data_IF_453441080368
#
_entry.id   IF_453441080368
#
_cell.length_a   1.000
_cell.length_b   1.000
_cell.length_c   1.000
_cell.angle_alpha   90.00
_cell.angle_beta   90.00
_cell.angle_gamma   90.00
#
_symmetry.space_group_name_H-M   'P 1'
#
loop_
_entity.id
_entity.type
_entity.pdbx_description
1 polymer ?
#
# COMPACT_ATOMS: atom_id res chain seq x y z
N UNK A 1 -31.90 47.15 17.19
CA UNK A 1 -32.42 48.11 18.40
C UNK A 1 -33.83 47.20 18.53
N UNK A 2 -34.11 46.24 19.40
CA UNK A 2 -35.30 46.02 20.13
C UNK A 2 -35.32 46.46 20.84
N UNK A 3 -36.57 46.70 21.89
CA UNK A 3 -37.58 45.23 21.83
C UNK A 3 -38.88 46.15 21.79
N UNK A 4 -39.87 45.43 22.09
CA UNK A 4 -40.45 44.45 23.51
C UNK A 4 -42.00 44.08 23.24
N UNK A 5 -42.31 42.97 24.20
CA UNK A 5 -43.91 42.85 24.74
C UNK A 5 -44.66 42.27 23.86
N UNK A 6 -45.25 40.92 23.63
CA UNK A 6 -46.56 40.63 24.60
C UNK A 6 -46.81 39.50 24.72
N UNK A 7 -47.12 38.43 26.12
CA UNK A 7 -47.48 37.15 26.12
C UNK A 7 -49.14 37.68 26.98
N UNK A 8 -49.86 36.49 26.82
CA UNK A 8 -51.11 35.85 27.48
C UNK A 8 -52.18 36.02 26.26
N UNK A 9 -53.10 35.24 26.59
CA UNK A 9 -53.72 33.81 27.01
C UNK A 9 -54.65 33.81 26.69
N UNK A 10 -55.95 32.80 26.38
CA UNK A 10 -56.89 32.18 26.79
C UNK A 10 -57.88 32.32 26.12
N UNK A 11 -58.63 31.34 24.93
CA UNK A 11 -60.02 30.28 25.34
C UNK A 11 -61.25 31.50 25.08
N UNK A 12 -62.04 30.59 24.67
CA UNK A 12 -63.27 29.95 24.77
C UNK A 12 -63.82 30.11 23.66
N UNK A 13 -64.86 28.23 23.43
CA UNK A 13 -66.05 27.87 22.76
C UNK A 13 -66.78 28.47 21.90
N UNK A 14 -66.93 27.35 20.57
CA UNK A 14 -67.71 26.93 20.43
C UNK A 14 -68.74 26.95 19.48
N UNK A 15 -69.47 26.56 18.52
CA UNK A 15 -70.75 25.88 18.05
C UNK A 15 -70.90 25.64 16.93
N UNK A 16 -71.02 25.04 16.33
CA UNK A 16 -71.42 24.44 14.87
C UNK A 16 -72.87 25.48 13.98
N UNK A 17 -73.05 25.12 13.05
CA UNK A 17 -74.07 24.11 12.10
C UNK A 17 -73.85 24.36 10.65
N UNK A 18 -74.73 23.45 9.48
CA UNK A 18 -75.51 23.76 8.96
C UNK A 18 -74.60 22.84 7.29
N UNK A 19 -74.83 22.27 6.54
CA UNK A 19 -74.19 21.46 5.42
C UNK A 19 -75.26 21.71 4.22
N UNK A 20 -74.65 21.94 3.04
CA UNK A 20 -75.00 21.38 1.71
C UNK A 20 -73.78 21.32 1.07
N UNK A 21 -74.15 20.32 0.13
CA UNK A 21 -73.35 19.51 -0.76
C UNK A 21 -74.14 19.96 -1.95
N UNK A 22 -73.39 20.01 -3.45
CA UNK A 22 -72.34 19.11 -3.94
C UNK A 22 -71.21 19.69 -4.54
N UNK A 23 -69.93 18.50 -4.93
CA UNK A 23 -70.14 17.94 -6.25
C UNK A 23 -68.88 17.05 -6.40
N UNK A 24 -68.71 15.96 -6.50
CA UNK A 24 -67.36 15.07 -6.18
C UNK A 24 -66.78 15.16 -6.94
N UNK A 25 -65.48 15.09 -7.38
CA UNK A 25 -64.11 14.93 -8.06
C UNK A 25 -63.36 14.25 -7.46
N UNK A 26 -62.52 12.95 -8.30
CA UNK A 26 -61.93 11.95 -8.32
C UNK A 26 -60.86 12.62 -7.22
N UNK A 27 -59.97 12.19 -6.13
CA UNK A 27 -58.98 11.89 -5.10
C UNK A 27 -57.65 11.23 -6.42
N UNK A 28 -56.17 11.86 -6.61
CA UNK A 28 -55.30 11.21 -6.58
C UNK A 28 -54.67 10.56 -5.34
N UNK A 29 -55.18 9.01 -5.60
CA UNK A 29 -53.89 8.75 -4.38
C UNK A 29 -52.47 9.37 -4.54
N UNK A 30 -51.85 9.47 -3.44
CA UNK A 30 -50.50 9.42 -3.47
C UNK A 30 -49.30 8.77 -4.11
N UNK A 31 -48.93 8.96 -4.55
CA UNK A 31 -48.15 8.08 -5.38
C UNK A 31 -47.06 8.07 -4.22
N UNK A 32 -46.53 6.54 -3.80
CA UNK A 32 -45.71 6.50 -2.82
C UNK A 32 -44.65 6.35 -3.63
N UNK A 33 -43.60 7.31 -3.18
CA UNK A 33 -42.13 7.14 -3.26
C UNK A 33 -41.40 6.09 -2.52
N UNK A 34 -41.26 5.18 -3.43
CA UNK A 34 -40.28 3.86 -3.60
C UNK A 34 -39.05 4.80 -2.84
N UNK A 35 -38.63 4.76 -1.73
CA UNK A 35 -37.49 4.77 -1.11
C UNK A 35 -36.59 3.73 -1.30
N UNK A 36 -35.91 4.39 -2.36
CA UNK A 36 -34.25 3.57 -2.86
C UNK A 36 -33.87 2.97 -1.47
N UNK A 37 -33.71 1.70 -0.53
CA UNK A 37 -33.13 1.44 0.20
C UNK A 37 -31.40 1.44 -0.53
N UNK A 38 -30.62 2.95 -0.34
CA UNK A 38 -29.06 2.38 -0.11
C UNK A 38 -28.79 1.36 0.99
N UNK A 39 -28.59 0.42 0.72
CA UNK A 39 -27.71 -0.71 1.32
C UNK A 39 -26.49 0.02 1.79
N UNK A 40 -26.39 0.34 2.60
CA UNK A 40 -25.18 0.92 3.44
C UNK A 40 -24.31 -0.38 3.35
N UNK A 41 -23.47 -0.77 2.86
CA UNK A 41 -22.55 -1.86 3.58
C UNK A 41 -22.47 -1.49 4.96
N UNK A 42 -22.34 -2.45 5.81
CA UNK A 42 -21.76 -1.98 6.89
C UNK A 42 -20.38 -2.19 7.06
N UNK A 43 -19.51 -1.35 6.97
CA UNK A 43 -18.06 -1.48 7.07
C UNK A 43 -17.63 -1.83 7.95
N UNK A 44 -16.65 -3.23 8.04
CA UNK A 44 -16.25 -3.99 8.87
C UNK A 44 -14.87 -3.14 9.33
N UNK A 45 -15.26 -2.22 10.49
CA UNK A 45 -14.17 -0.93 10.86
C UNK A 45 -12.98 -2.39 11.77
N UNK A 46 -13.43 -3.27 12.06
CA UNK A 46 -12.74 -4.42 12.97
C UNK A 46 -11.19 -4.68 12.23
N UNK A 47 -11.40 -5.26 10.85
CA UNK A 47 -10.43 -5.93 10.10
C UNK A 47 -9.67 -4.68 9.28
N UNK A 48 -8.37 -4.45 9.16
CA UNK A 48 -7.56 -4.27 8.32
C UNK A 48 -7.48 -4.58 7.07
N UNK A 49 -8.94 -4.45 6.06
CA UNK A 49 -9.57 -5.06 4.57
C UNK A 49 -10.81 -3.29 4.66
N UNK A 50 -10.01 -2.94 3.16
CA UNK A 50 -10.61 -1.84 2.58
C UNK A 50 -12.46 -1.83 2.34
N UNK A 51 -13.35 -0.86 2.45
CA UNK A 51 -14.58 -1.35 2.03
C UNK A 51 -14.71 -1.55 0.55
N UNK A 52 -15.37 -2.07 -0.27
CA UNK A 52 -15.33 -2.14 -1.66
C UNK A 52 -15.68 -0.75 -2.25
N UNK A 53 -16.57 0.00 -2.11
CA UNK A 53 -16.13 1.01 -2.93
C UNK A 53 -14.78 1.89 -2.76
N UNK A 54 -14.14 1.71 -1.76
CA UNK A 54 -12.99 2.20 -1.90
C UNK A 54 -11.96 1.59 -2.42
N UNK A 55 -11.88 0.45 -2.98
CA UNK A 55 -11.23 -0.39 -3.51
C UNK A 55 -11.63 0.10 -5.15
N UNK A 56 -13.00 0.51 -5.37
CA UNK A 56 -13.19 0.30 -6.66
C UNK A 56 -12.78 1.83 -7.23
N UNK A 57 -12.73 3.08 -6.45
CA UNK A 57 -12.15 3.86 -6.42
C UNK A 57 -11.24 4.20 -6.65
N UNK A 58 -10.07 3.95 -5.75
CA UNK A 58 -8.62 3.48 -5.80
C UNK A 58 -8.15 3.13 -7.22
N UNK A 59 -8.77 1.80 -7.41
CA UNK A 59 -8.36 1.27 -8.31
C UNK A 59 -8.67 2.31 -9.79
N UNK A 60 -9.80 2.48 -9.93
CA UNK A 60 -9.60 3.65 -10.80
C UNK A 60 -9.37 5.04 -11.03
N UNK A 61 -8.89 5.56 -9.95
CA UNK A 61 -7.70 6.62 -9.83
C UNK A 61 -6.43 6.30 -10.40
N UNK A 62 -6.16 5.52 -9.67
CA UNK A 62 -4.50 4.56 -10.00
C UNK A 62 -4.81 4.21 -11.42
N UNK A 63 -5.48 3.69 -12.03
CA UNK A 63 -5.84 3.39 -13.22
C UNK A 63 -5.64 4.30 -14.45
N UNK A 64 -6.50 5.64 -14.14
CA UNK A 64 -6.67 6.73 -14.88
C UNK A 64 -5.05 7.64 -14.42
N UNK A 65 -4.49 7.64 -13.89
CA UNK A 65 -3.22 7.96 -13.57
C UNK A 65 -2.24 7.54 -13.86
N UNK A 66 -2.20 6.34 -14.14
CA UNK A 66 -1.00 5.42 -14.43
C UNK A 66 -1.13 5.43 -16.13
N UNK A 67 -2.48 5.26 -16.69
CA UNK A 67 -2.35 5.28 -18.53
C UNK A 67 -2.65 6.57 -18.62
N UNK A 68 -2.42 7.80 -18.38
CA UNK A 68 -2.13 8.95 -19.14
C UNK A 68 -0.61 9.02 -19.37
N UNK A 69 0.24 7.94 -19.38
CA UNK A 69 1.31 8.45 -20.02
C UNK A 69 1.96 6.52 -20.34
N UNK A 70 3.27 6.83 -21.70
CA UNK A 70 3.48 5.53 -21.46
C UNK A 70 4.25 4.65 -20.51
N UNK A 71 4.90 5.28 -20.02
CA UNK A 71 5.71 4.59 -18.67
C UNK A 71 4.93 4.10 -17.13
N UNK A 72 3.54 4.92 -17.33
CA UNK A 72 2.47 4.34 -16.40
C UNK A 72 1.53 3.44 -16.76
N UNK A 73 1.56 3.27 -18.32
CA UNK A 73 0.95 2.42 -19.07
C UNK A 73 1.87 1.22 -19.67
N UNK A 74 3.23 0.59 -19.07
CA UNK A 74 4.05 -0.38 -18.69
C UNK A 74 3.78 -0.48 -17.38
N UNK A 75 3.80 0.20 -16.40
CA UNK A 75 3.78 0.11 -14.77
C UNK A 75 1.88 -0.92 -14.55
N UNK A 76 1.32 -0.19 -15.05
CA UNK A 76 0.09 -0.68 -14.97
C UNK A 76 -0.44 -1.98 -15.94
N UNK A 77 0.66 -2.52 -17.06
CA UNK A 77 0.30 -4.03 -17.65
C UNK A 77 1.12 -4.81 -16.67
N UNK A 78 2.17 -4.10 -16.14
CA UNK A 78 2.69 -5.79 -15.22
C UNK A 78 1.74 -5.53 -14.07
N UNK A 79 0.90 -4.17 -13.10
CA UNK A 79 0.00 -4.80 -11.80
C UNK A 79 -0.73 -5.48 -12.45
N UNK A 80 -1.21 -5.72 -14.11
CA UNK A 80 -2.20 -6.30 -14.48
C UNK A 80 -1.71 -8.23 -14.53
N UNK A 81 -0.42 -8.44 -14.71
CA UNK A 81 0.10 -9.60 -15.06
C UNK A 81 0.65 -10.05 -13.79
N UNK A 82 0.84 -9.48 -12.71
CA UNK A 82 1.20 -9.82 -11.52
C UNK A 82 -0.47 -10.42 -10.94
N UNK A 83 -1.79 -9.94 -11.29
CA UNK A 83 -3.15 -10.30 -10.85
C UNK A 83 -3.98 -9.31 -10.33
N UNK A 84 -3.54 -7.68 -10.50
CA UNK A 84 -4.16 -6.68 -10.60
C UNK A 84 -4.59 -6.29 -9.58
N UNK A 85 -4.55 -4.55 -9.55
CA UNK A 85 -5.01 -4.19 -8.34
C UNK A 85 -6.09 -3.74 -7.11
N UNK A 86 -7.03 -4.61 -7.96
CA UNK A 86 -8.29 -4.77 -7.04
C UNK A 86 -8.21 -5.52 -6.61
N UNK A 87 -7.58 -7.14 -6.94
CA UNK A 87 -7.59 -8.59 -6.15
C UNK A 87 -6.79 -8.03 -4.79
N UNK A 88 -5.85 -6.93 -5.06
CA UNK A 88 -4.45 -6.72 -4.19
C UNK A 88 -4.63 -6.15 -3.07
N UNK A 89 -5.97 -4.83 -3.35
CA UNK A 89 -6.67 -4.35 -2.05
C UNK A 89 -7.62 -5.81 -1.78
N UNK A 90 -8.39 -6.10 -2.35
CA UNK A 90 -9.64 -7.34 -1.64
C UNK A 90 -9.54 -8.50 -0.59
N UNK A 91 -7.91 -8.96 -1.01
CA UNK A 91 -7.10 -9.49 -0.19
C UNK A 91 -6.59 -9.50 1.10
N UNK A 92 -7.09 -8.02 1.50
CA UNK A 92 -6.30 -7.37 2.39
C UNK A 92 -4.97 -7.60 2.59
N UNK A 93 -4.73 -7.95 3.93
CA UNK A 93 -3.46 -7.85 4.48
C UNK A 93 -2.35 -8.97 4.20
N UNK A 94 -1.06 -8.51 3.67
CA UNK A 94 0.15 -9.31 3.38
C UNK A 94 0.87 -10.15 4.13
N UNK A 95 0.80 -11.44 4.63
CA UNK A 95 1.74 -11.96 5.37
C UNK A 95 3.16 -12.93 4.66
N UNK A 96 3.95 -12.99 4.89
CA UNK A 96 5.23 -13.65 4.85
C UNK A 96 6.29 -13.20 5.43
N UNK A 97 7.49 -14.56 5.18
CA UNK A 97 8.54 -14.82 6.04
C UNK A 97 9.45 -13.57 4.52
N UNK A 98 10.79 -13.04 5.24
CA UNK A 98 11.33 -12.16 4.22
C UNK A 98 13.01 -12.56 4.86
N UNK A 99 13.64 -13.53 4.03
CA UNK A 99 15.06 -13.87 4.93
C UNK A 99 16.12 -13.19 4.11
N UNK A 100 16.65 -12.17 4.24
CA UNK A 100 17.49 -11.52 3.69
C UNK A 100 19.44 -11.81 4.31
N UNK A 101 20.03 -12.42 3.62
CA UNK A 101 21.31 -12.89 3.91
C UNK A 101 22.43 -11.97 2.97
N UNK A 102 22.92 -10.92 3.36
CA UNK A 102 23.86 -10.54 3.11
C UNK A 102 25.21 -11.98 2.72
N UNK A 103 25.88 -11.88 1.75
CA UNK A 103 27.05 -13.11 1.20
C UNK A 103 28.77 -12.28 1.87
N UNK A 104 28.46 -10.89 2.45
CA UNK A 104 29.72 -10.29 2.83
C UNK A 104 29.83 -9.76 4.04
N UNK A 105 29.80 -8.34 4.07
CA UNK A 105 29.81 -7.60 5.29
C UNK A 105 28.33 -7.30 5.55
N UNK A 106 27.28 -7.53 6.90
CA UNK A 106 26.30 -7.77 7.33
C UNK A 106 26.22 -8.83 8.26
N UNK A 107 24.78 -8.45 8.92
CA UNK A 107 24.41 -9.24 9.36
C UNK A 107 22.84 -9.68 8.61
N UNK A 108 22.40 -10.98 8.99
CA UNK A 108 21.50 -11.37 8.30
C UNK A 108 20.00 -10.83 8.85
N UNK A 109 18.87 -10.59 8.31
CA UNK A 109 17.80 -10.19 8.46
C UNK A 109 16.29 -11.14 8.12
N UNK A 110 16.13 -11.42 9.12
CA UNK A 110 15.16 -12.53 8.76
C UNK A 110 13.86 -12.70 9.61
N UNK A 111 12.66 -12.08 8.99
CA UNK A 111 11.21 -11.46 9.72
C UNK A 111 10.40 -12.70 9.10
N UNK A 112 9.99 -12.45 9.91
CA UNK A 112 8.04 -12.50 9.39
C UNK A 112 7.45 -10.99 9.96
N UNK A 113 6.74 -10.46 8.17
CA UNK A 113 6.37 -9.30 8.55
C UNK A 113 4.68 -9.42 7.65
N UNK A 114 3.70 -8.60 8.74
CA UNK A 114 2.30 -8.50 8.48
C UNK A 114 2.35 -7.44 7.30
N UNK A 115 1.87 -7.16 6.91
CA UNK A 115 1.41 -5.46 5.64
C UNK A 115 -0.09 -5.66 5.60
N UNK A 116 -0.18 -4.41 6.03
CA UNK A 116 -1.56 -3.79 5.63
C UNK A 116 -1.84 -3.07 4.14
N UNK A 117 -1.65 -3.41 3.34
CA UNK A 117 -1.56 -3.64 1.93
C UNK A 117 -2.36 -1.77 1.03
N UNK A 118 -3.33 -1.26 1.73
CA UNK A 118 -4.27 0.06 1.51
C UNK A 118 -3.78 0.97 2.23
N UNK A 119 -2.99 1.06 3.78
CA UNK A 119 -2.46 2.15 4.47
C UNK A 119 -1.08 1.97 4.88
N UNK A 120 -0.46 1.40 4.19
CA UNK A 120 1.15 0.37 4.41
C UNK A 120 1.55 0.79 5.62
N UNK A 121 0.73 0.17 6.78
CA UNK A 121 1.21 -0.10 8.09
C UNK A 121 1.86 -1.66 7.96
N UNK A 122 2.71 -1.76 9.22
CA UNK A 122 3.77 -2.98 8.71
C UNK A 122 3.91 -3.28 10.59
N UNK A 123 4.13 -4.82 10.38
CA UNK A 123 4.67 -5.48 11.68
C UNK A 123 5.35 -6.71 11.30
N UNK A 124 6.76 -6.35 12.16
CA UNK A 124 7.64 -7.71 12.32
C UNK A 124 7.83 -8.25 13.27
N UNK A 125 8.09 -9.76 13.10
CA UNK A 125 8.44 -10.08 14.14
C UNK A 125 10.17 -11.36 13.76
N UNK A 126 10.89 -11.36 14.86
CA UNK A 126 12.54 -12.13 14.28
C UNK A 126 12.29 -13.25 14.45
N UNK A 127 12.47 -13.66 13.23
CA UNK A 127 12.60 -15.45 13.04
C UNK A 127 13.04 -16.61 13.95
N UNK A 128 14.12 -16.05 14.54
CA UNK A 128 14.76 -16.76 15.75
C UNK A 128 13.79 -15.72 17.09
N UNK A 129 13.29 -15.43 17.27
CA UNK A 129 12.65 -14.56 18.17
C UNK A 129 11.65 -13.94 17.95
N UNK A 130 10.33 -14.79 18.35
CA UNK A 130 8.88 -13.76 17.59
C UNK A 130 8.77 -12.73 18.86
N UNK A 131 9.45 -12.77 20.36
CA UNK A 131 8.73 -12.28 21.01
C UNK A 131 9.54 -10.36 20.59
N UNK A 132 10.74 -10.57 19.81
CA UNK A 132 11.06 -9.23 19.32
C UNK A 132 10.80 -8.87 18.03
N UNK A 133 10.10 -7.78 18.16
CA UNK A 133 9.22 -7.10 17.17
C UNK A 133 9.06 -5.52 16.87
N UNK A 134 9.08 -4.96 15.50
CA UNK A 134 9.29 -3.88 15.36
C UNK A 134 8.25 -3.45 14.32
N UNK A 135 7.96 -2.05 13.80
CA UNK A 135 6.70 -2.00 13.06
C UNK A 135 6.11 -0.71 12.27
N UNK A 136 5.73 0.10 11.68
CA UNK A 136 4.95 1.27 11.15
C UNK A 136 3.60 1.29 11.55
N UNK A 137 3.00 2.02 12.19
CA UNK A 137 2.00 1.45 12.95
C UNK A 137 1.12 2.69 12.01
N UNK A 138 1.52 3.60 11.34
CA UNK A 138 1.07 4.58 9.90
C UNK A 138 1.55 6.03 10.22
N UNK A 139 2.13 6.49 11.50
CA UNK A 139 2.85 7.40 11.72
C UNK A 139 4.09 7.56 12.16
N UNK A 140 4.19 6.77 13.26
CA UNK A 140 5.33 6.15 13.67
C UNK A 140 6.21 4.73 13.59
N UNK A 141 7.40 4.98 13.41
CA UNK A 141 8.24 3.25 13.62
C UNK A 141 8.32 3.06 15.01
N UNK A 142 8.34 2.06 15.54
CA UNK A 142 8.30 1.18 17.06
C UNK A 142 9.15 0.44 17.00
N UNK A 143 9.49 -0.49 18.32
CA UNK A 143 10.50 -1.33 18.72
C UNK A 143 9.95 -2.38 19.72
N UNK A 144 9.51 -3.48 20.14
CA UNK A 144 9.62 -4.31 21.33
C UNK A 144 10.66 -5.40 21.33
N UNK A 145 10.74 -5.48 22.49
CA UNK A 145 10.78 -5.08 23.77
C UNK A 145 11.70 -3.77 23.64
N UNK A 146 11.42 -2.61 24.11
CA UNK A 146 11.92 -1.28 24.04
C UNK A 146 13.33 -1.01 24.05
N UNK A 147 14.32 -1.47 24.57
CA UNK A 147 15.25 -2.04 24.84
C UNK A 147 16.34 -3.03 23.78
N UNK A 148 14.95 -3.63 22.95
CA UNK A 148 15.50 -4.89 21.91
C UNK A 148 16.95 -4.25 21.24
N UNK A 149 17.75 -5.33 21.63
CA UNK A 149 19.07 -5.04 20.68
C UNK A 149 18.72 -5.80 18.95
N UNK A 150 17.97 -5.00 18.17
CA UNK A 150 17.80 -5.34 16.78
C UNK A 150 18.67 -4.68 16.00
N UNK A 151 19.61 -6.19 14.70
CA UNK A 151 20.58 -5.90 14.16
C UNK A 151 20.57 -4.95 12.84
N UNK A 152 19.42 -3.90 13.03
CA UNK A 152 18.80 -3.39 11.87
C UNK A 152 18.32 -1.96 12.12
N UNK A 153 18.12 -0.50 11.71
CA UNK A 153 17.56 0.28 11.77
C UNK A 153 16.25 -0.21 11.20
N UNK A 154 14.67 -0.46 12.43
CA UNK A 154 13.87 -0.62 12.29
C UNK A 154 13.18 0.22 11.90
N UNK A 155 13.06 1.59 12.03
CA UNK A 155 11.99 2.83 11.19
C UNK A 155 12.75 2.51 9.32
N UNK A 156 14.07 2.51 8.71
CA UNK A 156 14.13 1.80 8.12
C UNK A 156 13.48 0.93 7.41
N UNK A 157 13.92 -0.09 8.14
CA UNK A 157 13.20 -1.42 7.87
C UNK A 157 12.03 -1.86 7.85
N UNK A 158 10.93 -1.48 8.21
CA UNK A 158 9.47 -1.37 8.74
C UNK A 158 8.91 -1.63 7.01
N UNK A 159 9.02 -1.23 5.88
CA UNK A 159 8.74 -0.90 4.58
C UNK A 159 9.75 -1.46 3.85
N UNK A 160 10.70 -1.42 3.94
CA UNK A 160 11.77 -2.19 2.99
C UNK A 160 11.52 -3.24 1.85
N UNK A 161 11.01 -4.33 3.28
CA UNK A 161 10.69 -5.77 2.05
C UNK A 161 9.39 -5.73 1.74
N UNK A 162 8.77 -4.78 2.28
CA UNK A 162 7.37 -4.46 1.43
C UNK A 162 7.43 -3.78 0.27
N UNK A 163 8.02 -3.07 -0.06
CA UNK A 163 8.90 -2.68 -1.69
C UNK A 163 8.95 -3.43 -2.20
N UNK A 164 10.08 -4.19 -2.21
CA UNK A 164 10.89 -5.46 -2.88
C UNK A 164 9.83 -6.24 -3.11
N UNK A 165 8.93 -7.04 -2.55
CA UNK A 165 8.24 -7.73 -2.67
C UNK A 165 6.80 -7.56 -3.57
N UNK A 166 6.17 -5.73 -2.82
CA UNK A 166 4.86 -5.77 -3.70
C UNK A 166 5.38 -4.59 -4.77
N UNK A 167 6.25 -4.47 -5.40
CA UNK A 167 6.83 -4.76 -7.02
C UNK A 167 5.57 -5.10 -7.04
N UNK A 168 4.96 -4.70 -8.55
CA UNK A 168 4.70 -3.48 -8.68
C UNK A 168 3.47 -2.73 -8.26
N UNK A 169 2.65 -3.46 -7.85
CA UNK A 169 1.62 -2.51 -6.91
C UNK A 169 1.94 -1.10 -6.19
N UNK A 170 3.04 -1.07 -5.26
CA UNK A 170 2.84 -0.02 -4.78
C UNK A 170 3.45 1.20 -5.91
N UNK A 171 3.69 0.65 -6.85
CA UNK A 171 3.72 2.03 -8.08
C UNK A 171 2.22 2.63 -8.34
N UNK A 172 1.36 2.09 -8.33
CA UNK A 172 -0.15 2.50 -8.34
C UNK A 172 -0.23 3.65 -7.32
N UNK A 173 0.53 4.02 -6.26
CA UNK A 173 0.46 5.05 -5.26
C UNK A 173 0.58 6.68 -5.81
N UNK A 174 0.29 7.24 -5.05
CA UNK A 174 0.15 8.94 -5.42
C UNK A 174 1.79 9.25 -4.59
N UNK A 175 2.15 10.10 -5.45
CA UNK A 175 3.20 10.96 -5.18
C UNK A 175 4.64 10.17 -6.20
N UNK A 176 4.03 8.64 -6.63
CA UNK A 176 4.88 8.18 -7.61
C UNK A 176 5.03 8.75 -9.08
N UNK A 177 6.22 9.59 -9.00
CA UNK A 177 6.78 9.78 -10.95
C UNK A 177 7.45 9.02 -11.67
N UNK A 178 6.69 8.50 -13.17
CA UNK A 178 7.57 7.58 -13.82
C UNK A 178 7.61 8.35 -15.38
N UNK A 179 9.38 7.67 -15.28
CA UNK A 179 9.91 7.95 -16.50
C UNK A 179 9.99 6.67 -17.61
N UNK A 180 9.88 6.89 -18.98
CA UNK A 180 10.54 5.67 -19.68
C UNK A 180 11.74 6.25 -19.97
N UNK A 181 12.40 4.83 -20.07
CA UNK A 181 13.87 5.06 -20.16
C UNK A 181 13.91 4.41 -21.39
N UNK A 182 12.78 3.52 -22.16
CA UNK A 182 12.94 2.61 -23.33
C UNK A 182 13.70 1.40 -23.06
N UNK A 183 13.93 0.88 -23.74
CA UNK A 183 14.21 -0.33 -24.18
C UNK A 183 16.04 -0.46 -23.74
N UNK A 184 16.13 -1.88 -22.74
CA UNK A 184 17.51 -2.52 -22.46
C UNK A 184 17.94 -3.88 -22.47
N UNK A 185 18.80 -4.20 -22.80
CA UNK A 185 19.28 -5.29 -22.64
C UNK A 185 19.88 -5.58 -21.24
N UNK A 186 19.25 -6.96 -20.52
CA UNK A 186 19.80 -7.32 -19.27
C UNK A 186 19.95 -8.73 -19.56
N UNK A 187 21.47 -9.48 -19.63
CA UNK A 187 21.78 -10.81 -19.74
C UNK A 187 21.19 -11.29 -20.83
N UNK A 188 21.49 -10.69 -21.76
CA UNK A 188 20.76 -11.16 -23.05
C UNK A 188 19.43 -11.26 -23.38
N UNK A 189 18.57 -11.02 -22.71
CA UNK A 189 17.14 -10.77 -22.94
C UNK A 189 17.26 -8.64 -22.98
N UNK A 190 15.93 -8.61 -23.63
CA UNK A 190 15.38 -6.99 -23.86
C UNK A 190 14.04 -6.97 -23.46
N UNK A 191 14.52 -5.64 -22.21
CA UNK A 191 13.44 -5.55 -21.52
C UNK A 191 12.74 -3.95 -21.41
N UNK A 192 11.07 -3.89 -21.46
CA UNK A 192 10.85 -2.36 -21.20
C UNK A 192 11.33 -1.81 -19.98
N UNK A 193 11.75 -1.00 -19.93
CA UNK A 193 12.60 0.00 -18.40
C UNK A 193 11.41 1.03 -18.90
N UNK A 194 11.72 1.30 -16.64
CA UNK A 194 10.53 2.47 -16.10
C UNK A 194 11.34 3.01 -15.19
N UNK A 195 11.87 4.29 -14.79
CA UNK A 195 12.65 4.94 -13.67
C UNK A 195 10.97 5.41 -12.55
N UNK A 196 11.00 5.09 -11.65
CA UNK A 196 10.15 5.27 -10.47
C UNK A 196 11.12 6.26 -9.60
N UNK A 197 10.19 7.47 -9.59
CA UNK A 197 10.90 8.37 -8.38
C UNK A 197 9.63 9.08 -7.99
N UNK A 198 10.34 9.57 -6.33
CA UNK A 198 9.09 9.56 -5.35
C UNK A 198 9.24 11.12 -5.34
N UNK A 199 7.83 11.87 -5.19
CA UNK A 199 7.40 13.32 -4.65
C UNK A 199 8.14 13.58 -3.15
N UNK A 200 8.32 15.17 -2.95
CA UNK A 200 8.83 15.22 -1.71
C UNK A 200 7.77 14.95 -0.45
N UNK A 201 8.39 14.51 0.37
CA UNK A 201 6.91 13.71 1.51
C UNK A 201 5.91 12.10 1.34
N UNK A 202 6.68 11.48 0.16
CA UNK A 202 6.04 10.36 -0.05
C UNK A 202 7.34 9.30 0.59
N UNK A 203 6.85 8.75 1.86
CA UNK A 203 7.74 8.10 2.29
C UNK A 203 8.73 8.52 3.16
N UNK A 204 9.35 7.98 3.87
CA UNK A 204 11.00 8.79 5.15
C UNK A 204 11.99 8.56 3.89
N UNK A 205 12.52 8.02 2.69
CA UNK A 205 13.31 8.12 1.40
C UNK A 205 12.57 8.36 0.16
N UNK A 206 12.06 9.76 0.29
CA UNK A 206 11.44 10.14 -1.08
C UNK A 206 13.01 10.64 -2.30
N UNK A 207 13.92 10.76 -2.01
CA UNK A 207 15.21 10.47 -3.14
C UNK A 207 15.46 8.99 -3.51
N UNK A 208 15.48 8.00 -2.69
CA UNK A 208 15.35 7.17 -3.42
C UNK A 208 14.62 6.69 -4.90
N UNK A 209 14.90 5.69 -5.89
CA UNK A 209 14.49 5.59 -6.82
C UNK A 209 14.49 4.10 -7.64
N UNK A 210 13.67 3.61 -8.40
CA UNK A 210 13.54 2.34 -8.82
C UNK A 210 13.87 1.87 -9.97
N UNK A 211 14.39 1.43 -10.62
CA UNK A 211 14.81 1.44 -12.44
C UNK A 211 14.08 -0.46 -12.71
N UNK A 212 12.90 -0.03 -13.33
CA UNK A 212 12.34 -1.56 -13.19
C UNK A 212 12.51 -2.23 -14.52
N UNK A 213 12.36 -3.50 -15.06
CA UNK A 213 12.61 -3.89 -15.82
C UNK A 213 11.59 -5.17 -16.51
N UNK A 214 10.46 -4.79 -17.46
CA UNK A 214 9.24 -5.54 -17.73
C UNK A 214 9.42 -6.52 -18.68
N UNK A 215 9.36 -7.42 -18.57
CA UNK A 215 9.27 -8.41 -19.96
C UNK A 215 8.48 -8.14 -20.97
N UNK A 216 8.81 -7.79 -22.33
CA UNK A 216 7.92 -7.45 -23.47
C UNK A 216 6.73 -7.78 -23.62
N UNK A 217 7.27 -8.85 -23.58
CA UNK A 217 5.44 -10.24 -24.28
C UNK A 217 4.68 -10.42 -22.82
N UNK A 218 5.34 -10.27 -21.35
CA UNK A 218 4.48 -11.17 -20.33
C UNK A 218 4.34 -10.01 -19.11
N UNK A 219 4.88 -8.96 -19.37
CA UNK A 219 4.54 -7.61 -18.64
C UNK A 219 5.28 -7.87 -17.49
N UNK A 220 5.36 -9.17 -16.76
CA UNK A 220 5.88 -9.18 -15.46
C UNK A 220 7.54 -8.59 -15.17
N UNK A 221 7.65 -7.96 -13.74
CA UNK A 221 8.95 -7.42 -13.44
C UNK A 221 9.54 -8.58 -13.26
N UNK A 222 10.84 -8.56 -14.02
CA UNK A 222 11.29 -9.70 -13.70
C UNK A 222 13.38 -9.14 -13.23
N UNK A 223 13.39 -7.75 -13.16
CA UNK A 223 14.32 -7.02 -12.08
C UNK A 223 13.97 -5.53 -11.80
N UNK A 224 15.11 -5.03 -10.92
CA UNK A 224 15.32 -3.48 -10.65
C UNK A 224 16.48 -3.50 -9.82
N UNK A 225 16.61 -2.02 -10.73
CA UNK A 225 17.96 -1.29 -10.24
C UNK A 225 17.38 -0.12 -8.70
N UNK A 226 17.97 -0.26 -7.79
CA UNK A 226 17.86 0.70 -6.58
C UNK A 226 19.05 1.39 -6.14
N UNK A 227 18.82 2.17 -5.36
CA UNK A 227 19.57 3.22 -4.48
C UNK A 227 19.11 3.23 -3.41
N UNK A 228 19.62 3.69 -1.94
CA UNK A 228 19.02 3.70 -0.89
C UNK A 228 19.77 5.23 -0.75
N UNK A 229 18.47 6.11 -0.30
CA UNK A 229 19.05 7.49 -0.03
C UNK A 229 18.67 7.77 1.38
N UNK A 230 17.75 6.54 2.35
CA UNK A 230 17.40 6.92 3.61
C UNK A 230 18.09 7.87 4.32
N UNK A 231 17.74 9.36 5.37
CA UNK A 231 18.63 10.49 5.63
C UNK A 231 19.23 10.01 7.10
N UNK A 232 18.75 8.77 8.05
CA UNK A 232 19.83 8.23 9.04
C UNK A 232 20.63 7.68 8.67
N UNK A 233 20.80 7.77 7.29
CA UNK A 233 22.53 7.03 6.89
C UNK A 233 22.92 7.96 5.58
N UNK A 234 22.35 8.94 5.02
CA UNK A 234 22.48 9.86 4.48
C UNK A 234 22.10 11.39 5.00
N UNK A 235 22.64 11.83 6.22
CA UNK A 235 21.99 13.32 6.89
C UNK A 235 22.30 14.36 5.60
N UNK A 236 23.62 14.15 4.90
CA UNK A 236 23.79 15.38 4.46
C UNK A 236 23.38 15.19 2.89
N UNK A 237 22.13 14.29 2.45
CA UNK A 237 22.07 14.06 1.60
C UNK A 237 23.16 12.93 0.68
N UNK A 238 22.56 12.47 -0.19
CA UNK A 238 23.31 11.30 -1.17
C UNK A 238 22.91 9.79 -1.05
N UNK A 239 23.04 8.81 -1.54
CA UNK A 239 22.53 7.34 -1.49
C UNK A 239 23.77 6.17 -1.88
N UNK A 240 23.56 5.02 -1.31
CA UNK A 240 24.27 4.01 -2.18
C UNK A 240 24.37 3.95 -3.50
N UNK A 241 25.33 3.22 -3.86
CA UNK A 241 25.57 2.96 -5.36
C UNK A 241 24.33 2.14 -5.77
N UNK A 242 24.10 2.02 -6.70
CA UNK A 242 23.25 0.98 -7.33
C UNK A 242 23.02 -0.49 -7.31
N UNK A 243 21.61 -1.19 -6.67
CA UNK A 243 21.83 -2.29 -6.79
C UNK A 243 21.30 -3.32 -7.66
N UNK A 244 21.15 -4.59 -8.27
CA UNK A 244 20.30 -4.78 -9.46
C UNK A 244 19.90 -5.79 -8.39
N UNK A 245 18.69 -5.52 -8.49
CA UNK A 245 17.69 -7.39 -7.70
C UNK A 245 17.42 -7.78 -8.95
N UNK A 246 16.83 -9.60 -8.75
CA UNK A 246 16.73 -10.05 -10.01
C UNK A 246 15.17 -10.73 -9.31
N UNK A 247 13.91 -10.98 -9.68
CA UNK A 247 12.87 -11.45 -9.94
C UNK A 247 12.79 -12.95 -9.72
N UNK A 248 13.16 -13.80 -9.29
CA UNK A 248 13.30 -15.53 -9.68
C UNK A 248 12.39 -16.66 -8.46
N UNK A 249 11.71 -17.13 -9.45
CA UNK A 249 10.60 -18.38 -8.44
C UNK A 249 9.55 -17.57 -8.56
N UNK A 250 8.46 -18.12 -9.61
CA UNK A 250 7.15 -17.40 -9.34
C UNK A 250 6.32 -17.83 -8.53
N UNK A 251 5.52 -17.69 -7.42
CA UNK A 251 4.90 -18.38 -6.60
C UNK A 251 3.34 -17.43 -7.07
N UNK A 252 1.57 -18.21 -6.71
CA UNK A 252 0.66 -17.50 -6.99
C UNK A 252 0.08 -17.65 -5.58
N UNK A 253 -0.33 -16.92 -4.83
CA UNK A 253 -1.06 -16.86 -3.86
C UNK A 253 -2.57 -16.47 -3.58
N UNK A 254 -3.59 -16.65 -3.53
CA UNK A 254 -5.02 -15.64 -3.96
C UNK A 254 -4.92 -15.02 -5.12
N UNK A 255 -4.46 -15.55 -6.13
CA UNK A 255 -4.43 -14.43 -7.56
C UNK A 255 -3.76 -13.83 -7.83
N UNK A 256 -2.55 -13.58 -6.63
CA UNK A 256 -1.64 -12.78 -6.69
C UNK A 256 -0.32 -13.49 -6.98
N UNK A 257 0.50 -13.17 -8.22
CA UNK A 257 1.83 -13.53 -8.07
C UNK A 257 3.22 -12.74 -7.99
N UNK A 258 3.65 -13.63 -6.98
CA UNK A 258 4.93 -12.86 -6.50
C UNK A 258 6.23 -13.75 -6.74
N UNK A 259 7.74 -12.86 -6.84
CA UNK A 259 8.62 -13.88 -6.86
C UNK A 259 9.03 -14.42 -5.44
N UNK A 260 9.46 -16.13 -5.93
CA UNK A 260 10.55 -16.63 -4.39
C UNK A 260 11.56 -16.11 -4.00
N UNK A 261 12.81 -15.84 -4.94
CA UNK A 261 13.79 -15.20 -4.56
C UNK A 261 14.25 -14.12 -5.23
N UNK A 262 15.03 -13.30 -4.61
CA UNK A 262 15.86 -11.73 -4.95
C UNK A 262 16.84 -11.83 -4.79
N UNK A 263 17.69 -12.51 -5.56
CA UNK A 263 19.16 -12.45 -5.75
C UNK A 263 19.88 -11.17 -6.07
N UNK A 264 20.40 -10.58 -5.42
CA UNK A 264 21.09 -9.01 -5.55
C UNK A 264 22.47 -9.00 -5.78
N UNK A 265 22.50 -7.86 -6.73
CA UNK A 265 23.96 -7.82 -7.24
C UNK A 265 23.81 -6.31 -6.97
N UNK A 266 25.94 -6.33 -7.27
CA UNK A 266 26.45 -4.97 -7.61
C UNK A 266 26.37 -4.58 -8.76
N UNK A 267 26.17 -3.14 -8.95
CA UNK A 267 25.72 -2.88 -10.58
C UNK A 267 26.77 -2.14 -10.93
N UNK A 268 27.32 -2.18 -12.00
CA UNK A 268 28.06 -1.78 -13.00
C UNK A 268 27.63 -0.31 -14.11
N UNK A 269 27.51 0.94 -13.29
CA UNK A 269 26.54 1.59 -14.20
C UNK A 269 27.21 2.03 -15.56
N UNK A 270 28.70 2.15 -15.64
CA UNK A 270 29.28 2.59 -16.70
C UNK A 270 28.79 1.36 -17.95
N UNK A 271 29.20 0.46 -17.06
CA UNK A 271 29.32 -1.03 -18.69
C UNK A 271 27.67 -1.66 -18.17
N UNK A 272 26.82 -0.55 -17.90
CA UNK A 272 25.44 -0.96 -18.02
C UNK A 272 25.10 -3.06 -17.38
N UNK A 273 26.00 -3.54 -16.00
CA UNK A 273 25.80 -5.17 -16.26
C UNK A 273 25.92 -5.40 -14.99
N UNK A 274 25.34 -6.42 -14.47
CA UNK A 274 25.32 -6.86 -13.35
C UNK A 274 27.04 -7.23 -12.94
N UNK A 275 27.27 -7.09 -11.61
CA UNK A 275 28.69 -7.90 -11.43
C UNK A 275 28.27 -8.60 -9.94
N UNK A 276 28.97 -9.05 -8.76
CA UNK A 276 29.43 -10.26 -7.74
C UNK A 276 27.71 -9.99 -7.35
N UNK A 277 26.92 -11.47 -6.94
CA UNK A 277 25.82 -11.02 -6.19
C UNK A 277 26.32 -10.89 -4.66
N UNK A 278 25.50 -9.82 -3.58
CA UNK A 278 26.29 -9.40 -2.15
C UNK A 278 24.88 -10.09 -1.36
N UNK A 279 23.50 -10.37 -1.95
CA UNK A 279 22.63 -10.85 -1.37
C UNK A 279 21.90 -11.61 -1.50
N UNK A 280 21.32 -12.66 -1.09
CA UNK A 280 20.53 -13.68 -1.55
C UNK A 280 19.11 -13.54 -0.19
N UNK A 281 18.23 -13.36 -1.23
CA UNK A 281 16.93 -13.10 -0.46
C UNK A 281 15.71 -14.46 -0.44
N UNK A 282 15.07 -14.87 0.31
CA UNK A 282 14.00 -15.69 -0.20
C UNK A 282 12.72 -15.03 0.35
N UNK A 283 11.57 -15.18 -0.16
CA UNK A 283 10.03 -14.76 0.64
C UNK A 283 9.77 -16.36 0.55
N UNK A 284 8.62 -16.63 1.25
CA UNK A 284 8.58 -17.65 2.17
C UNK A 284 7.26 -17.64 2.61
N UNK A 285 6.62 -18.51 3.10
CA UNK A 285 4.83 -18.23 4.32
C UNK A 285 3.77 -17.44 3.30
N UNK A 286 3.88 -17.33 2.18
CA UNK A 286 2.95 -16.02 1.42
C UNK A 286 1.76 -16.53 2.00
N UNK A 287 1.21 -16.21 2.29
CA UNK A 287 -0.69 -15.74 2.77
C UNK A 287 -1.07 -14.34 2.92
N UNK A 288 -2.24 -14.24 2.16
CA UNK A 288 -3.23 -12.84 2.64
C UNK A 288 -4.20 -13.33 4.18
N UNK A 289 -4.05 -12.38 4.84
CA UNK A 289 -5.07 -12.63 6.11
C UNK A 289 -6.09 -11.28 6.48
N UNK A 290 -6.99 -11.82 5.64
CA UNK A 290 -8.19 -10.54 5.42
C UNK A 290 -8.79 -10.24 6.93
N UNK A 291 -9.12 -11.73 7.92
CA UNK A 291 -9.57 -11.28 9.52
C UNK A 291 -8.36 -10.89 10.28
N UNK A 292 -7.03 -10.16 9.26
CA UNK A 292 -6.35 -9.22 10.82
C UNK A 292 -7.03 -8.15 11.26
N UNK A 293 -6.94 -7.57 12.44
CA UNK A 293 -7.28 -6.37 13.11
C UNK A 293 -7.03 -5.42 13.14
N UNK A 294 -7.43 -4.38 12.55
CA UNK A 294 -6.54 -2.96 12.49
C UNK A 294 -5.89 -2.71 13.90
N UNK A 295 -6.34 -3.20 14.89
CA UNK A 295 -5.26 -2.86 16.23
C UNK A 295 -3.95 -3.53 16.10
N UNK A 296 -3.90 -4.93 15.08
CA UNK A 296 -2.81 -5.85 14.95
C UNK A 296 -1.47 -4.71 14.37
N UNK A 297 -1.92 -3.52 13.60
CA UNK A 297 -0.73 -2.93 13.62
C UNK A 297 -0.71 -1.29 14.26
N UNK A 298 -1.06 -1.15 15.41
CA UNK A 298 -1.36 -0.08 16.44
C UNK A 298 0.26 -0.85 17.31
N UNK A 299 0.92 0.32 17.74
CA UNK A 299 2.67 0.23 18.62
C UNK A 299 1.98 -0.82 19.56
N UNK A 300 2.51 -1.60 19.93
CA UNK A 300 1.86 -2.80 20.95
C UNK A 300 2.33 -1.97 22.82
N UNK A 301 1.65 -2.42 24.01
CA UNK A 301 2.23 -2.44 25.02
C UNK A 301 3.39 -2.83 25.34
N UNK A 302 4.57 -2.36 26.30
CA UNK A 302 5.93 -2.34 25.88
C UNK A 302 6.68 -1.90 25.15
N UNK A 303 6.43 -1.58 24.01
CA UNK A 303 7.18 -0.74 22.78
C UNK A 303 7.70 0.50 23.17
N UNK A 304 8.24 0.85 22.03
CA UNK A 304 8.73 2.24 22.35
C UNK A 304 8.74 2.80 20.74
N UNK A 305 8.35 3.94 20.56
CA UNK A 305 8.02 4.72 19.54
C UNK A 305 10.08 5.32 18.98
N UNK A 306 10.15 5.55 18.03
CA UNK A 306 11.59 5.29 17.32
C UNK A 306 11.46 6.93 16.62
N UNK A 307 11.63 8.17 16.61
CA UNK A 307 11.97 9.21 16.47
C UNK A 307 13.12 9.44 15.42
N UNK A 308 12.69 10.71 14.37
CA UNK A 308 13.76 10.68 13.83
C UNK A 308 14.50 9.84 12.80
N UNK A 309 15.16 9.95 11.69
CA UNK A 309 15.76 9.09 10.89
C UNK A 309 17.11 8.30 11.54
#
# INVERSE_FOLDING_TARGET
>A
MNPRILLVLVAAFALAACQSTPEAQPQQDPVEEEAAEEVAEEFDDQNATPPENWVTERVAESKERLQATEAGTLVWKSIEAHGGLQRWFENGPLHFRFDYRPLGEGKPRDTYQTVDTWSSRARHQMADDRDVEFGWDGEQAWQKPADADIALNPRFWALTPYYFVAMPFVLGDPGVNLELVGDEELQGQTYEVVKATFSAGTGDAPDDYYVLYFHPDTHKLRALRYVVSYPGFFPEGGHTPEKLMIYEGEQTVDGITFAKNFPTHKWDTEAAKPLDKVTAIEMSDVEFRPGTPQAYFEMPEGAKALEGY
#
